data_IF_820028140961
#
_entry.id   IF_820028140961
#
_cell.length_a   1.000
_cell.length_b   1.000
_cell.length_c   1.000
_cell.angle_alpha   90.00
_cell.angle_beta   90.00
_cell.angle_gamma   90.00
#
_symmetry.space_group_name_H-M   'P 1'
#
loop_
_entity.id
_entity.type
_entity.pdbx_description
1 polymer ?
#
# COMPACT_ATOMS: atom_id res chain seq x y z
N UNK A 1 -20.80 4.83 11.26
CA UNK A 1 -19.90 6.12 10.91
C UNK A 1 -18.98 4.51 9.83
N UNK A 2 -18.81 5.30 8.77
CA UNK A 2 -18.54 4.38 7.39
C UNK A 2 -16.71 4.57 7.15
N UNK A 3 -15.94 3.37 7.54
CA UNK A 3 -14.75 4.13 7.35
C UNK A 3 -14.16 3.62 6.09
N UNK A 4 -14.92 3.29 4.72
CA UNK A 4 -14.74 3.04 3.39
C UNK A 4 -14.98 4.74 3.35
N UNK A 5 -14.82 5.76 3.60
CA UNK A 5 -14.88 7.18 2.81
C UNK A 5 -13.19 7.32 2.49
N UNK A 6 -12.63 7.45 1.45
CA UNK A 6 -11.42 7.78 1.01
C UNK A 6 -9.72 6.81 1.17
N UNK A 7 -10.06 5.74 0.60
CA UNK A 7 -8.98 5.48 0.12
C UNK A 7 -8.91 5.73 -1.23
N UNK A 8 -8.78 6.87 -1.69
CA UNK A 8 -8.44 6.79 -2.72
C UNK A 8 -6.87 7.34 -3.34
N UNK A 9 -6.38 6.09 -4.56
CA UNK A 9 -5.20 6.21 -5.10
C UNK A 9 -5.00 6.73 -6.03
N UNK A 10 -4.39 8.34 -5.09
CA UNK A 10 -3.94 9.51 -6.07
C UNK A 10 -2.04 9.18 -6.19
N UNK A 11 -1.89 8.83 -7.77
CA UNK A 11 -0.99 8.93 -8.23
C UNK A 11 -0.93 11.06 -8.45
N UNK A 12 -0.15 11.76 -8.08
CA UNK A 12 -0.42 13.02 -8.27
C UNK A 12 1.10 13.53 -7.33
N UNK A 13 1.34 15.18 -7.37
CA UNK A 13 2.30 15.13 -6.47
C UNK A 13 1.57 16.24 -5.73
N UNK A 14 2.09 16.58 -4.30
CA UNK A 14 1.58 16.64 -3.21
C UNK A 14 0.48 17.95 -3.03
N UNK A 15 1.05 18.87 -4.43
CA UNK A 15 -0.23 20.54 -4.83
C UNK A 15 -1.87 19.96 -5.20
N UNK A 16 -1.44 18.63 -6.49
CA UNK A 16 -2.51 18.34 -6.58
C UNK A 16 -3.21 17.54 -5.60
N UNK A 17 -2.91 16.89 -4.59
CA UNK A 17 -3.31 15.60 -3.57
C UNK A 17 -4.21 16.37 -2.76
N UNK A 18 -3.43 17.79 -2.13
CA UNK A 18 -3.93 18.85 -1.33
C UNK A 18 -5.00 20.24 -1.81
N UNK A 19 -5.07 20.06 -3.44
CA UNK A 19 -5.81 20.64 -3.81
C UNK A 19 -6.83 20.28 -3.59
N UNK A 20 -7.20 18.77 -4.32
CA UNK A 20 -8.17 17.83 -4.27
C UNK A 20 -8.90 17.32 -2.92
N UNK A 21 -8.61 17.38 -2.00
CA UNK A 21 -9.01 17.33 -0.75
C UNK A 21 -9.03 17.87 0.13
N UNK A 22 -8.36 19.43 0.03
CA UNK A 22 -8.86 20.79 0.74
C UNK A 22 -7.44 20.79 1.62
N UNK A 23 -6.23 19.97 1.68
CA UNK A 23 -6.02 20.60 2.63
C UNK A 23 -4.84 18.75 2.70
N UNK A 24 -4.69 18.24 2.37
CA UNK A 24 -4.21 16.36 2.70
C UNK A 24 -4.96 15.41 2.49
N UNK A 25 -4.82 14.47 2.92
CA UNK A 25 -5.29 12.59 3.02
C UNK A 25 -5.39 12.73 4.41
N UNK A 26 -6.18 12.10 5.23
CA UNK A 26 -5.97 11.52 6.60
C UNK A 26 -5.69 10.64 6.76
N UNK A 27 -5.87 9.56 5.85
CA UNK A 27 -4.10 8.35 5.70
C UNK A 27 -3.30 8.05 4.40
N UNK A 28 -2.64 8.35 4.40
CA UNK A 28 -1.50 8.07 3.09
C UNK A 28 -0.82 6.40 3.28
N UNK A 29 -0.58 5.69 2.05
CA UNK A 29 -0.06 4.52 2.01
C UNK A 29 0.87 4.20 0.90
N UNK A 30 2.60 4.43 1.61
CA UNK A 30 3.43 3.94 0.55
C UNK A 30 3.93 2.51 0.30
N UNK A 31 3.38 2.03 -0.88
CA UNK A 31 3.30 0.92 -1.25
C UNK A 31 4.38 0.20 -2.45
N UNK A 32 5.39 1.29 -2.79
CA UNK A 32 6.38 1.14 -4.16
C UNK A 32 7.88 0.89 -3.53
N UNK A 33 7.97 0.82 -1.99
CA UNK A 33 9.27 0.85 -1.76
C UNK A 33 10.63 2.09 -1.98
N UNK A 34 9.66 3.41 -2.54
CA UNK A 34 10.58 4.10 -3.04
C UNK A 34 10.50 5.76 -2.25
N UNK A 35 11.61 6.00 -2.12
CA UNK A 35 11.98 7.25 -0.78
C UNK A 35 11.18 8.53 -1.44
N UNK A 36 11.10 8.88 -2.84
CA UNK A 36 10.51 10.23 -3.12
C UNK A 36 9.03 9.99 -3.24
N UNK A 37 8.52 8.57 -3.61
CA UNK A 37 7.22 8.80 -3.51
C UNK A 37 7.02 8.85 -1.78
N UNK A 38 7.78 8.04 -0.58
CA UNK A 38 7.47 8.12 0.68
C UNK A 38 7.42 9.88 0.74
N UNK A 39 8.18 10.86 0.41
CA UNK A 39 8.02 11.69 0.97
C UNK A 39 6.97 12.83 0.77
N UNK A 40 6.93 12.40 -0.96
CA UNK A 40 5.03 12.56 -1.14
C UNK A 40 4.22 12.11 -0.63
N UNK A 41 4.39 11.35 0.26
CA UNK A 41 2.90 10.65 0.34
C UNK A 41 2.97 11.15 1.95
N UNK A 42 4.01 11.15 2.40
CA UNK A 42 3.79 12.05 3.78
C UNK A 42 3.48 13.81 3.82
N UNK A 43 3.89 14.53 2.85
CA UNK A 43 3.90 15.77 2.60
C UNK A 43 2.32 16.10 2.26
N UNK A 44 1.89 15.11 1.13
CA UNK A 44 0.01 14.84 1.13
C UNK A 44 -0.88 14.87 1.83
N UNK A 45 -0.03 14.31 3.09
CA UNK A 45 -1.24 14.31 4.62
C UNK A 45 -1.45 15.33 5.17
N UNK A 46 -2.72 15.56 5.58
CA UNK A 46 -3.25 16.26 6.05
C UNK A 46 -2.57 17.21 7.03
N UNK A 47 -2.07 18.15 7.69
CA UNK A 47 -1.66 19.12 8.47
C UNK A 47 -2.24 19.15 9.79
N UNK A 48 -2.05 18.65 10.72
CA UNK A 48 -2.60 17.67 12.20
C UNK A 48 -2.92 17.03 12.42
N UNK A 49 -3.37 16.21 11.47
CA UNK A 49 -3.34 14.91 12.05
C UNK A 49 -3.51 13.85 11.34
N UNK A 50 -2.51 13.39 9.88
CA UNK A 50 -2.37 12.22 8.71
C UNK A 50 -1.31 11.90 9.25
N UNK A 51 -1.42 10.54 8.83
CA UNK A 51 -1.42 9.39 9.14
C UNK A 51 -0.33 8.58 7.75
N UNK A 52 0.37 8.66 7.53
CA UNK A 52 1.77 8.03 6.58
C UNK A 52 1.90 6.69 7.12
N UNK A 53 2.00 5.57 6.34
CA UNK A 53 1.73 3.94 6.53
C UNK A 53 2.81 3.83 5.58
N UNK A 54 3.84 2.98 5.72
CA UNK A 54 5.33 2.40 4.84
C UNK A 54 4.83 1.32 4.64
N UNK A 55 4.38 0.79 3.45
CA UNK A 55 4.38 -0.58 3.25
C UNK A 55 5.23 -1.11 2.43
N UNK A 56 5.87 -0.30 1.42
CA UNK A 56 6.65 -0.49 0.66
C UNK A 56 8.44 -1.01 1.02
N UNK A 57 8.63 -1.84 0.85
CA UNK A 57 10.40 -2.73 1.22
C UNK A 57 11.34 -1.57 0.31
N UNK A 58 12.20 -1.05 1.16
CA UNK A 58 13.17 0.09 0.90
C UNK A 58 14.33 -0.93 0.66
N UNK A 59 14.96 -1.43 -0.02
CA UNK A 59 16.89 -1.97 -0.18
C UNK A 59 17.43 -1.15 0.02
N UNK A 60 18.55 -1.58 0.94
CA UNK A 60 19.66 -0.79 1.57
C UNK A 60 19.16 0.08 3.20
N UNK A 61 20.28 0.07 3.73
CA UNK A 61 20.17 0.90 4.90
C UNK A 61 20.06 2.49 4.46
N UNK A 62 18.82 3.47 4.64
CA UNK A 62 18.75 4.59 3.53
C UNK A 62 17.77 5.55 5.30
N UNK A 63 17.76 6.73 5.31
CA UNK A 63 17.67 7.40 6.35
C UNK A 63 16.20 7.94 5.27
N UNK A 64 15.31 8.08 6.27
CA UNK A 64 14.13 9.04 6.34
C UNK A 64 13.88 9.84 5.79
N UNK A 65 12.89 10.23 4.37
CA UNK A 65 13.76 11.60 3.24
C UNK A 65 12.47 12.48 4.22
N UNK A 66 12.55 13.22 5.76
CA UNK A 66 11.73 13.62 6.75
C UNK A 66 12.40 15.29 7.55
N UNK A 67 11.89 15.73 7.00
CA UNK A 67 12.38 17.24 8.04
C UNK A 67 11.62 16.79 9.12
N UNK A 68 12.85 16.68 10.63
CA UNK A 68 11.71 16.72 11.81
C UNK A 68 10.89 17.28 12.14
N UNK A 69 11.10 18.90 11.91
CA UNK A 69 10.05 19.86 12.04
C UNK A 69 8.54 19.43 11.87
N UNK A 70 8.80 18.78 10.64
CA UNK A 70 7.24 18.40 9.78
C UNK A 70 6.54 17.48 10.44
N UNK A 71 7.09 17.13 11.77
CA UNK A 71 5.89 16.31 12.78
C UNK A 71 5.79 16.77 13.57
N UNK A 72 5.87 18.20 13.83
CA UNK A 72 5.40 19.13 15.31
C UNK A 72 3.89 19.67 13.97
N UNK A 73 3.84 19.94 12.90
CA UNK A 73 2.83 19.62 12.16
C UNK A 73 1.75 18.67 12.78
N UNK A 74 1.78 18.30 13.24
CA UNK A 74 0.65 16.86 14.08
C UNK A 74 0.70 15.63 13.22
N UNK A 75 1.13 15.38 11.66
CA UNK A 75 1.55 14.58 11.23
C UNK A 75 2.46 13.40 11.66
N UNK A 76 2.13 11.89 11.36
CA UNK A 76 2.46 10.84 11.53
C UNK A 76 3.21 9.85 10.59
N UNK A 77 3.82 8.70 11.02
CA UNK A 77 4.36 8.19 10.19
C UNK A 77 4.70 7.05 10.72
N UNK A 78 3.83 5.80 10.44
CA UNK A 78 4.48 4.55 10.99
C UNK A 78 4.93 3.71 9.90
N UNK A 79 5.46 2.23 10.60
CA UNK A 79 5.56 1.31 9.52
C UNK A 79 4.34 -0.14 9.40
N UNK A 80 4.15 -0.45 8.75
CA UNK A 80 3.71 -1.50 8.63
C UNK A 80 3.94 -2.91 8.35
N UNK A 81 3.88 -4.14 9.18
CA UNK A 81 4.15 -5.46 8.61
C UNK A 81 3.65 -6.51 7.80
N UNK A 82 2.84 -7.08 6.96
CA UNK A 82 1.63 -7.89 6.92
C UNK A 82 0.70 -7.36 7.12
N UNK A 83 0.45 -6.03 6.96
CA UNK A 83 -0.81 -5.18 7.77
C UNK A 83 -1.31 -5.47 9.14
N UNK A 84 0.05 -5.60 9.51
CA UNK A 84 0.06 -5.47 11.44
C UNK A 84 -0.74 -7.27 11.94
N UNK A 85 -1.14 -7.98 10.80
CA UNK A 85 -2.22 -8.88 11.12
C UNK A 85 -1.27 -10.05 11.80
N UNK A 86 -1.97 -10.19 12.73
CA UNK A 86 -1.77 -11.39 13.69
C UNK A 86 -1.54 -13.03 12.90
N UNK A 87 -0.85 -13.40 12.00
CA UNK A 87 -1.51 -14.55 11.16
C UNK A 87 -1.91 -15.67 11.42
N UNK A 88 -1.44 -16.37 13.07
CA UNK A 88 -2.16 -17.56 13.05
C UNK A 88 -3.35 -17.21 14.00
N UNK A 89 -3.76 -16.19 14.25
CA UNK A 89 -5.32 -15.80 15.39
C UNK A 89 -6.01 -15.20 14.46
N UNK A 90 -5.35 -14.29 13.48
CA UNK A 90 -6.62 -13.15 12.41
C UNK A 90 -6.31 -13.89 11.30
N UNK A 91 -5.46 -14.51 10.58
CA UNK A 91 -5.64 -14.99 8.90
C UNK A 91 -6.82 -15.58 8.85
N UNK A 92 -7.54 -16.91 9.73
CA UNK A 92 -8.78 -17.45 8.96
C UNK A 92 -10.05 -16.37 9.18
N UNK A 93 -9.96 -15.44 9.99
CA UNK A 93 -11.27 -14.66 9.74
C UNK A 93 -11.10 -13.46 7.93
N UNK A 94 -9.92 -13.76 7.75
CA UNK A 94 -9.59 -13.53 6.26
C UNK A 94 -10.18 -14.12 5.52
N UNK A 95 -9.86 -15.39 5.71
CA UNK A 95 -10.66 -16.24 4.51
C UNK A 95 -11.93 -16.77 4.69
N UNK A 96 -12.66 -16.53 6.42
CA UNK A 96 -13.88 -16.32 6.19
C UNK A 96 -14.48 -15.11 5.68
N UNK A 97 -13.90 -13.92 5.27
CA UNK A 97 -14.19 -12.68 4.78
C UNK A 97 -14.49 -13.75 3.18
N UNK A 98 -13.14 -13.46 3.01
CA UNK A 98 -12.93 -14.20 1.29
C UNK A 98 -14.28 -15.38 1.16
N UNK A 99 -14.56 -16.55 1.48
CA UNK A 99 -15.67 -17.40 1.30
C UNK A 99 -17.29 -16.51 1.17
N UNK A 100 -16.98 -15.69 2.05
CA UNK A 100 -18.63 -15.17 2.32
C UNK A 100 -18.16 -13.64 1.30
N UNK A 101 -17.01 -13.65 0.58
CA UNK A 101 -17.35 -12.61 -0.40
C UNK A 101 -17.29 -11.43 0.10
N UNK A 102 -16.98 -11.31 1.47
CA UNK A 102 -16.68 -9.41 1.96
C UNK A 102 -15.19 -8.97 1.33
N UNK A 103 -14.48 -9.90 1.12
CA UNK A 103 -13.44 -9.76 0.99
C UNK A 103 -13.15 -10.50 -0.75
N UNK A 104 -13.40 -9.51 -1.83
CA UNK A 104 -13.28 -9.90 -3.18
C UNK A 104 -11.49 -9.65 -3.81
N UNK A 105 -11.07 -11.35 -3.21
CA UNK A 105 -9.56 -11.67 -3.82
C UNK A 105 -9.72 -12.04 -5.42
N UNK A 106 -10.44 -12.49 -5.68
CA UNK A 106 -10.53 -12.91 -7.18
C UNK A 106 -9.51 -12.25 -8.06
N UNK A 107 -10.29 -10.96 -7.69
CA UNK A 107 -9.67 -9.70 -9.15
C UNK A 107 -8.44 -8.90 -8.91
N UNK A 108 -7.42 -9.72 -8.53
CA UNK A 108 -6.33 -9.85 -7.91
C UNK A 108 -5.29 -11.09 -8.76
N UNK A 109 -6.55 -11.54 -9.33
CA UNK A 109 -5.49 -13.18 -10.22
C UNK A 109 -5.92 -12.71 -11.42
N UNK A 110 -4.30 -12.04 -12.22
CA UNK A 110 -4.74 -12.06 -13.21
C UNK A 110 -4.13 -12.84 -14.13
N UNK A 111 -3.22 -13.89 -14.30
CA UNK A 111 -2.57 -15.06 -14.89
C UNK A 111 -2.94 -16.46 -13.63
N UNK A 112 -3.01 -17.63 -14.66
CA UNK A 112 -2.68 -18.71 -14.02
C UNK A 112 -1.74 -19.98 -15.09
N UNK A 113 -0.91 -19.97 -14.55
CA UNK A 113 -0.19 -21.26 -15.09
C UNK A 113 0.59 -22.73 -14.62
N UNK A 114 0.55 -23.26 -15.56
CA UNK A 114 1.27 -24.90 -14.30
C UNK A 114 2.58 -24.29 -13.98
N UNK A 115 2.78 -24.85 -13.03
CA UNK A 115 4.31 -24.88 -12.34
C UNK A 115 5.42 -24.82 -13.06
N UNK A 116 5.77 -25.87 -14.43
CA UNK A 116 7.26 -25.82 -15.14
C UNK A 116 6.71 -24.96 -16.07
N UNK A 117 5.86 -23.81 -16.08
CA UNK A 117 6.41 -22.46 -16.37
C UNK A 117 6.57 -21.18 -15.97
N UNK A 118 7.20 -21.66 -14.90
CA UNK A 118 7.54 -20.12 -13.52
C UNK A 118 8.35 -19.30 -14.26
N UNK A 119 9.08 -19.58 -15.09
CA UNK A 119 10.38 -18.97 -15.80
C UNK A 119 9.22 -17.90 -16.56
N UNK A 120 8.37 -18.28 -17.27
CA UNK A 120 6.77 -17.55 -17.98
C UNK A 120 6.43 -16.51 -16.58
N UNK A 121 6.04 -17.00 -16.10
CA UNK A 121 5.68 -16.37 -14.58
C UNK A 121 6.28 -14.87 -14.31
N UNK A 122 7.80 -15.44 -14.22
CA UNK A 122 8.72 -14.39 -13.80
C UNK A 122 8.75 -13.31 -14.56
N UNK A 123 8.82 -13.62 -15.94
CA UNK A 123 8.95 -12.38 -16.77
C UNK A 123 7.76 -11.95 -16.83
N UNK A 124 6.28 -12.20 -16.40
CA UNK A 124 4.93 -11.47 -16.90
C UNK A 124 5.00 -10.35 -15.43
N UNK A 125 6.02 -10.89 -14.51
CA UNK A 125 6.23 -9.86 -12.81
C UNK A 125 7.04 -8.80 -13.58
N UNK A 126 8.07 -8.67 -14.70
CA UNK A 126 9.03 -7.96 -14.82
C UNK A 126 8.41 -6.77 -15.42
N UNK A 127 7.67 -7.61 -16.09
CA UNK A 127 7.06 -6.52 -17.44
C UNK A 127 6.31 -5.74 -16.84
N UNK A 128 5.89 -5.95 -15.51
CA UNK A 128 4.68 -5.21 -15.07
C UNK A 128 2.92 -5.90 -15.97
N UNK A 129 3.05 -6.62 -16.77
CA UNK A 129 1.80 -7.98 -17.09
C UNK A 129 1.11 -8.57 -15.79
N UNK A 130 1.65 -8.68 -14.75
CA UNK A 130 0.66 -9.07 -13.87
C UNK A 130 0.67 -8.77 -12.49
N UNK A 131 -0.31 -8.69 -11.80
CA UNK A 131 -0.56 -8.56 -10.71
C UNK A 131 -0.55 -9.62 -9.53
N UNK A 132 -0.97 -10.83 -9.86
CA UNK A 132 -0.57 -12.12 -9.31
C UNK A 132 -0.95 -12.89 -10.54
N UNK A 133 -0.23 -13.90 -10.35
CA UNK A 133 0.03 -15.27 -11.37
C UNK A 133 0.14 -16.63 -9.66
N UNK A 134 -1.14 -17.22 -10.41
CA UNK A 134 -1.23 -18.51 -9.35
C UNK A 134 -0.54 -19.54 -10.23
N UNK A 135 0.19 -20.42 -9.72
CA UNK A 135 1.13 -21.68 -10.40
C UNK A 135 0.13 -23.03 -9.83
N UNK A 136 -0.50 -23.18 -10.67
CA UNK A 136 -0.62 -25.04 -10.59
C UNK A 136 0.44 -25.77 -10.66
N UNK A 137 0.21 -26.81 -9.69
CA UNK A 137 1.05 -28.02 -8.91
C UNK A 137 0.98 -29.24 -10.62
#
# INVERSE_FOLDING_TARGET
MDATRQIKWLCGSVQVIKGMTKGGVDYSFECAGNLAVLREAFLSTHDGWGLSVVLGIHTSPRLLPLHPMELFDGRRIVGCVFGDVKGKTQLPEFVDKCMHGVLKVDGFITHQLPFHEINQAMQLLVEGKSLRCVLRL
#
